data_IF_803206988109
#
_entry.id   IF_803206988109
#
_cell.length_a   1.000
_cell.length_b   1.000
_cell.length_c   1.000
_cell.angle_alpha   90.00
_cell.angle_beta   90.00
_cell.angle_gamma   90.00
#
_symmetry.space_group_name_H-M   'P 1'
#
loop_
_entity.id
_entity.type
_entity.pdbx_description
1 polymer ?
#
# COMPACT_ATOMS: atom_id res chain seq x y z
N UNK A 1 17.78 -8.56 4.33
CA UNK A 1 15.99 -8.51 4.33
C UNK A 1 15.28 -6.95 4.57
N UNK A 2 15.58 -6.57 3.18
CA UNK A 2 15.19 -4.86 3.42
C UNK A 2 13.72 -4.84 2.98
N UNK A 3 13.13 -3.47 3.73
CA UNK A 3 11.85 -3.40 2.93
C UNK A 3 11.48 -1.94 2.50
N UNK A 4 10.89 -1.79 1.20
CA UNK A 4 10.57 -0.69 0.00
C UNK A 4 9.50 -0.67 0.18
N UNK A 5 8.82 0.41 -0.73
CA UNK A 5 7.48 0.46 -0.92
C UNK A 5 7.24 1.04 -2.03
N UNK A 6 6.52 0.97 -2.91
CA UNK A 6 6.02 1.68 -3.99
C UNK A 6 4.05 1.75 -4.31
N UNK A 7 3.08 2.43 -4.27
CA UNK A 7 1.90 2.05 -4.34
C UNK A 7 1.59 2.96 -5.51
N UNK A 8 -0.32 2.86 -5.73
CA UNK A 8 -0.98 3.71 -6.73
C UNK A 8 0.41 3.23 -8.26
N UNK A 9 0.18 1.73 -8.35
CA UNK A 9 0.71 1.39 -9.43
C UNK A 9 0.13 1.67 -10.63
N UNK A 10 -1.56 1.62 -10.52
CA UNK A 10 -2.49 1.48 -11.73
C UNK A 10 -2.29 1.54 -12.52
N UNK A 11 -1.77 -0.03 -12.52
CA UNK A 11 -1.33 -1.34 -13.99
C UNK A 11 -2.99 -1.23 -14.74
N UNK A 12 -2.82 -1.55 -16.47
CA UNK A 12 -3.84 -1.14 -17.21
C UNK A 12 -5.23 -2.55 -16.89
N UNK A 13 -5.27 -3.31 -16.15
CA UNK A 13 -6.24 -4.43 -15.64
C UNK A 13 -6.71 -5.25 -16.67
N UNK A 14 -6.32 -5.18 -18.16
CA UNK A 14 -6.94 -5.60 -19.23
C UNK A 14 -7.39 -5.40 -20.14
N UNK A 15 -7.26 -3.71 -20.12
CA UNK A 15 -7.98 -2.70 -20.59
C UNK A 15 -6.63 -1.75 -21.17
N UNK A 16 -7.48 -1.24 -22.48
CA UNK A 16 -6.37 0.32 -22.74
C UNK A 16 -6.64 1.54 -22.09
N UNK A 17 -5.76 1.41 -20.51
CA UNK A 17 -5.91 2.65 -19.84
C UNK A 17 -4.53 3.80 -19.86
N UNK A 18 -4.75 3.99 -20.75
CA UNK A 18 -2.99 4.69 -20.80
C UNK A 18 -3.17 5.80 -19.19
N UNK A 19 -1.81 5.66 -18.69
CA UNK A 19 -1.77 6.57 -17.20
C UNK A 19 -1.38 8.08 -17.80
N UNK A 20 -0.48 7.83 -19.17
CA UNK A 20 0.04 9.09 -19.87
C UNK A 20 -1.09 10.13 -20.10
N UNK A 21 -2.13 10.04 -19.75
CA UNK A 21 -3.83 10.74 -19.66
C UNK A 21 -3.45 11.89 -18.63
N UNK A 22 -2.97 11.32 -17.93
CA UNK A 22 -2.27 12.34 -16.36
C UNK A 22 -1.08 12.66 -16.42
N UNK A 23 -0.23 12.97 -17.63
CA UNK A 23 1.11 13.70 -17.71
C UNK A 23 1.99 12.56 -18.45
N UNK A 24 2.99 13.46 -19.02
CA UNK A 24 3.90 12.80 -19.36
C UNK A 24 4.68 11.15 -19.10
N UNK A 25 4.98 11.89 -18.03
CA UNK A 25 5.73 11.32 -16.86
C UNK A 25 5.16 9.93 -16.53
N UNK A 26 4.06 9.58 -16.90
CA UNK A 26 3.77 8.38 -16.72
C UNK A 26 3.52 7.49 -17.91
N UNK A 27 4.07 8.50 -18.83
CA UNK A 27 4.44 7.59 -20.04
C UNK A 27 5.27 6.20 -20.17
N UNK A 28 5.28 4.99 -20.18
CA UNK A 28 6.18 3.43 -19.67
C UNK A 28 6.25 3.49 -18.18
N UNK A 29 5.47 3.96 -17.96
CA UNK A 29 6.07 4.29 -16.18
C UNK A 29 6.32 2.95 -15.63
N UNK A 30 5.41 1.37 -15.68
CA UNK A 30 5.32 0.42 -15.34
C UNK A 30 6.73 -0.44 -15.88
N UNK A 31 7.14 0.19 -17.04
CA UNK A 31 8.72 -0.31 -17.19
C UNK A 31 9.55 0.61 -16.70
N UNK A 32 9.49 1.72 -16.18
CA UNK A 32 10.74 2.51 -15.28
C UNK A 32 10.79 1.57 -14.01
N UNK A 33 9.72 1.68 -13.33
CA UNK A 33 9.27 0.85 -12.00
C UNK A 33 9.85 -0.63 -11.95
N UNK A 34 9.69 -1.76 -13.14
CA UNK A 34 10.17 -2.77 -13.62
C UNK A 34 11.69 -2.99 -13.27
N UNK A 35 12.27 -1.80 -13.94
CA UNK A 35 14.08 -1.52 -14.64
C UNK A 35 14.45 -1.31 -12.90
N UNK A 36 13.72 -0.17 -12.04
CA UNK A 36 14.45 0.27 -10.67
C UNK A 36 14.28 -0.69 -10.06
N UNK A 37 13.23 -1.65 -9.94
CA UNK A 37 13.06 -2.70 -8.96
C UNK A 37 13.76 -3.87 -9.14
N UNK A 38 13.94 -4.05 -10.48
CA UNK A 38 15.12 -5.49 -10.63
C UNK A 38 16.76 -4.76 -10.42
N UNK A 39 17.07 -3.43 -10.18
CA UNK A 39 18.40 -3.19 -9.70
C UNK A 39 18.27 -2.94 -8.73
N UNK A 40 17.16 -2.83 -7.37
CA UNK A 40 17.49 -2.46 -6.18
C UNK A 40 16.76 -3.64 -5.32
N UNK A 41 16.17 -4.37 -5.67
CA UNK A 41 15.28 -5.15 -4.40
C UNK A 41 16.05 -6.42 -5.04
N UNK A 42 16.33 -7.49 -3.78
CA UNK A 42 16.97 -9.02 -3.79
C UNK A 42 15.52 -9.79 -3.99
N UNK A 43 15.82 -11.24 -3.66
CA UNK A 43 14.59 -12.11 -3.76
C UNK A 43 14.28 -11.89 -1.65
N UNK A 44 14.86 -11.90 -1.60
CA UNK A 44 14.30 -12.19 0.13
C UNK A 44 14.30 -10.56 0.39
N UNK A 45 14.26 -9.09 -0.43
CA UNK A 45 13.60 -8.33 0.36
C UNK A 45 12.15 -8.29 0.25
N UNK A 46 11.61 -7.56 1.01
CA UNK A 46 10.11 -6.96 1.30
C UNK A 46 9.36 -5.85 0.72
N UNK A 47 8.54 -5.55 -0.14
CA UNK A 47 8.12 -4.52 -0.76
C UNK A 47 6.14 -4.60 -0.69
N UNK A 48 6.31 -3.62 -0.03
CA UNK A 48 5.11 -2.84 0.14
C UNK A 48 4.17 -1.91 -0.99
N UNK A 49 2.89 -2.80 -1.09
CA UNK A 49 2.08 -2.26 -2.07
C UNK A 49 0.93 -1.52 -1.29
N UNK A 50 0.96 -0.58 -0.76
CA UNK A 50 -0.44 0.41 -0.27
C UNK A 50 -1.55 0.60 -1.31
N UNK A 51 -1.66 0.00 -1.96
CA UNK A 51 -2.83 0.05 -2.66
C UNK A 51 -2.99 0.79 -4.38
N UNK A 52 -4.08 1.01 -4.60
CA UNK A 52 -4.42 1.03 -6.00
C UNK A 52 -3.21 0.45 -7.08
N UNK A 53 -3.45 -0.64 -7.45
CA UNK A 53 -2.91 -1.69 -7.80
C UNK A 53 -3.21 -1.57 -10.21
N UNK A 54 -4.32 -1.90 -10.16
CA UNK A 54 -5.19 -2.23 -11.19
C UNK A 54 -6.43 -1.86 -11.28
N UNK A 55 -6.17 -0.98 -12.72
CA UNK A 55 -7.36 -0.35 -12.83
C UNK A 55 -8.51 -1.28 -13.46
N UNK A 56 -8.42 -3.06 -13.55
CA UNK A 56 -8.85 -3.87 -13.45
C UNK A 56 -10.82 -4.13 -12.73
N UNK A 57 -11.31 -4.27 -13.47
CA UNK A 57 -13.00 -4.27 -12.57
C UNK A 57 -13.39 -5.45 -11.80
N UNK A 58 -12.82 -6.32 -12.32
CA UNK A 58 -12.77 -8.15 -11.92
C UNK A 58 -11.28 -8.64 -11.76
N UNK A 59 -11.20 -9.54 -11.06
CA UNK A 59 -9.76 -10.69 -10.47
C UNK A 59 -9.80 -11.05 -12.02
N UNK A 60 -10.25 -11.51 -12.50
CA UNK A 60 -9.79 -12.32 -13.33
C UNK A 60 -8.92 -11.60 -15.14
N UNK A 61 -9.25 -10.52 -14.92
CA UNK A 61 -8.55 -9.14 -15.19
C UNK A 61 -7.62 -8.50 -14.75
N UNK A 62 -7.52 -8.55 -13.98
CA UNK A 62 -5.95 -8.42 -12.89
C UNK A 62 -5.07 -8.81 -13.22
N UNK A 63 -5.17 -10.32 -12.99
CA UNK A 63 -4.08 -11.69 -12.96
C UNK A 63 -3.35 -10.98 -13.83
N UNK A 64 -3.06 -10.30 -14.72
CA UNK A 64 -2.05 -10.17 -16.03
C UNK A 64 -0.75 -9.81 -15.03
N UNK A 65 -1.30 -8.26 -14.14
CA UNK A 65 -1.15 -7.54 -13.50
C UNK A 65 -0.43 -7.76 -12.60
N UNK A 66 -0.97 -8.90 -12.09
CA UNK A 66 -0.51 -9.38 -10.64
C UNK A 66 0.17 -10.15 -11.08
N UNK A 67 0.45 -11.13 -12.17
CA UNK A 67 1.60 -12.01 -12.73
C UNK A 67 3.09 -11.11 -13.08
N UNK A 68 2.70 -9.89 -13.38
CA UNK A 68 3.80 -9.13 -13.89
C UNK A 68 4.18 -8.51 -13.01
N UNK A 69 3.92 -8.44 -11.76
CA UNK A 69 4.18 -7.71 -10.01
C UNK A 69 4.96 -9.19 -9.70
N UNK A 70 4.33 -10.22 -10.08
CA UNK A 70 4.68 -11.48 -9.41
C UNK A 70 6.32 -11.66 -9.87
N UNK A 71 6.45 -11.56 -11.20
CA UNK A 71 7.62 -11.71 -11.75
C UNK A 71 8.89 -10.64 -11.66
N UNK A 72 8.81 -9.67 -10.81
CA UNK A 72 9.77 -9.37 -10.11
C UNK A 72 10.24 -9.58 -8.90
N UNK A 73 11.70 -9.45 -8.23
CA UNK A 73 12.26 -9.81 -7.51
C UNK A 73 11.16 -9.28 -5.59
N UNK A 74 11.75 -10.42 -4.82
CA UNK A 74 11.17 -10.37 -3.38
C UNK A 74 9.88 -10.64 -3.13
N UNK A 75 9.17 -10.57 -1.66
CA UNK A 75 8.21 -10.85 -1.07
C UNK A 75 7.23 -9.71 -0.91
N UNK A 76 6.08 -9.44 -1.81
CA UNK A 76 5.05 -8.27 -2.16
C UNK A 76 4.22 -8.51 -0.89
N UNK A 77 4.18 -7.56 -0.28
CA UNK A 77 2.67 -7.64 0.33
C UNK A 77 1.61 -6.37 -0.10
N UNK A 78 0.38 -6.93 -0.78
CA UNK A 78 -0.63 -6.14 -1.06
C UNK A 78 -1.79 -5.46 0.52
N UNK A 79 -1.88 -4.02 -0.25
CA UNK A 79 -3.34 -3.51 0.52
C UNK A 79 -4.13 -3.53 -0.79
N UNK A 80 -5.28 -3.38 -0.46
CA UNK A 80 -6.54 -2.91 -1.28
C UNK A 80 -6.64 -1.20 -1.29
N UNK A 81 -6.35 -0.97 -2.23
CA UNK A 81 -6.67 0.85 -2.74
C UNK A 81 -8.06 1.15 -2.93
N UNK A 82 -8.88 2.43 -3.57
CA UNK A 82 -10.23 2.40 -3.74
C UNK A 82 -10.30 1.86 -5.00
N UNK A 83 -8.97 2.18 -5.80
CA UNK A 83 -9.47 1.90 -7.52
C UNK A 83 -8.98 0.37 -7.61
N UNK A 84 -8.84 -0.66 -6.48
CA UNK A 84 -8.66 -2.10 -7.52
C UNK A 84 -10.12 -2.73 -6.72
N UNK A 85 -10.91 -1.98 -7.56
CA UNK A 85 -12.32 -2.65 -8.08
C UNK A 85 -12.41 -4.35 -8.02
N UNK A 86 -11.51 -4.39 -8.62
CA UNK A 86 -11.47 -6.20 -8.88
C UNK A 86 -10.97 -7.00 -7.63
N UNK A 87 -10.52 -6.25 -6.36
CA UNK A 87 -10.35 -6.59 -5.31
C UNK A 87 -12.01 -7.11 -4.57
N UNK A 88 -12.15 -8.74 -4.52
CA UNK A 88 -13.29 -9.35 -4.34
C UNK A 88 -13.01 -9.96 -2.90
N UNK A 89 -13.57 -10.77 -2.80
CA UNK A 89 -13.37 -11.49 -1.15
C UNK A 89 -11.93 -12.20 -1.10
N UNK A 90 -11.05 -11.45 0.24
CA UNK A 90 -9.83 -11.67 -0.04
C UNK A 90 -9.20 -13.48 0.13
N UNK A 91 -10.21 -14.07 0.19
CA UNK A 91 -9.77 -15.55 0.26
C UNK A 91 -9.21 -15.99 -1.40
N UNK A 92 -10.56 -15.71 -2.53
CA UNK A 92 -10.22 -15.26 -4.10
C UNK A 92 -9.05 -14.63 -4.57
N UNK A 93 -8.64 -13.21 -3.83
CA UNK A 93 -7.51 -12.71 -4.17
C UNK A 93 -6.02 -13.69 -3.52
N UNK A 94 -6.24 -14.16 -2.42
CA UNK A 94 -4.70 -15.22 -2.07
C UNK A 94 -4.58 -16.15 -2.92
N UNK A 95 -6.16 -16.80 -3.06
CA UNK A 95 -5.32 -18.23 -4.48
C UNK A 95 -5.23 -17.89 -5.72
N UNK A 96 -5.72 -16.62 -6.03
CA UNK A 96 -4.89 -16.17 -7.21
C UNK A 96 -3.51 -14.89 -7.64
N UNK A 97 -3.04 -15.03 -6.19
CA UNK A 97 -2.02 -14.85 -6.04
C UNK A 97 -0.85 -15.43 -6.16
N UNK A 98 0.10 -14.96 -7.08
CA UNK A 98 1.71 -15.98 -7.56
C UNK A 98 2.35 -15.95 -6.13
N UNK A 99 3.62 -17.12 -5.81
CA UNK A 99 4.24 -17.41 -5.29
C UNK A 99 5.00 -15.91 -4.52
N UNK A 100 5.40 -15.78 -3.26
CA UNK A 100 5.87 -15.03 -2.61
C UNK A 100 4.74 -13.44 -2.85
N UNK A 101 3.29 -13.50 -2.54
CA UNK A 101 2.98 -12.47 -2.67
C UNK A 101 1.73 -12.57 -1.79
N UNK A 102 1.28 -11.43 -0.69
CA UNK A 102 0.35 -11.61 0.09
C UNK A 102 -0.10 -10.44 0.56
N UNK A 103 -1.58 -10.57 0.46
CA UNK A 103 -2.70 -9.62 0.55
C UNK A 103 -3.21 -9.39 2.04
N UNK A 104 -3.61 -8.08 2.24
CA UNK A 104 -3.78 -7.78 3.80
C UNK A 104 -5.06 -7.72 4.00
N UNK A 105 -5.60 -8.35 4.92
CA UNK A 105 -7.13 -7.57 4.87
C UNK A 105 -7.45 -8.24 6.38
N UNK A 106 -7.72 -6.66 7.59
CA UNK A 106 -8.16 -6.97 8.43
C UNK A 106 -6.97 -7.92 9.42
N UNK A 107 -6.19 -8.52 8.92
CA UNK A 107 -5.04 -9.19 10.11
C UNK A 107 -3.46 -8.86 9.23
N UNK A 108 -2.69 -9.70 9.97
CA UNK A 108 -0.98 -9.41 9.27
C UNK A 108 -0.02 -11.16 8.98
N UNK A 109 1.13 -10.00 8.68
CA UNK A 109 2.08 -11.05 7.69
C UNK A 109 3.40 -10.93 8.90
N UNK A 110 4.02 -11.85 9.07
CA UNK A 110 4.80 -11.80 9.22
C UNK A 110 6.00 -12.30 8.86
N UNK A 111 7.01 -11.70 8.73
CA UNK A 111 8.38 -12.42 7.87
C UNK A 111 9.86 -11.96 8.72
N UNK A 112 10.26 -13.09 8.93
CA UNK A 112 11.79 -12.53 10.12
C UNK A 112 10.55 -12.20 11.29
N UNK A 113 11.76 -10.74 11.38
CA UNK A 113 11.30 -10.17 12.70
C UNK A 113 9.93 -9.28 12.68
N UNK A 114 9.87 -8.73 11.41
CA UNK A 114 9.03 -7.40 10.89
C UNK A 114 7.60 -8.45 10.81
N UNK A 115 6.74 -7.84 11.59
CA UNK A 115 5.20 -7.90 11.03
C UNK A 115 4.57 -6.94 10.55
N UNK A 116 4.07 -6.94 9.15
CA UNK A 116 3.25 -6.02 8.46
C UNK A 116 1.41 -6.25 8.63
N UNK A 117 1.01 -5.08 8.78
CA UNK A 117 -0.27 -4.66 8.96
C UNK A 117 -0.78 -3.29 8.29
N UNK A 118 -2.17 -3.41 8.48
CA UNK A 118 -2.72 -2.22 7.83
C UNK A 118 -4.32 -2.56 7.64
N UNK A 119 -4.72 -1.28 6.80
CA UNK A 119 -6.83 -1.13 6.21
C UNK A 119 -6.14 -0.16 5.16
N UNK A 120 -7.12 -0.02 4.83
CA UNK A 120 -7.13 0.84 2.94
C UNK A 120 -7.21 2.09 3.64
N UNK A 121 -8.24 2.62 5.21
CA UNK A 121 -8.26 3.63 5.93
C UNK A 121 -9.43 4.47 5.01
N UNK A 122 -9.69 5.74 5.08
CA UNK A 122 -10.62 6.40 4.30
C UNK A 122 -10.74 8.08 4.57
N UNK A 123 -10.61 8.95 3.61
CA UNK A 123 -10.09 10.27 3.34
C UNK A 123 -10.88 11.50 4.05
N UNK A 124 -12.31 10.79 4.09
CA UNK A 124 -13.36 11.82 4.19
C UNK A 124 -14.24 11.74 5.11
N UNK A 125 -14.96 12.67 5.78
CA UNK A 125 -15.67 12.76 7.37
C UNK A 125 -16.78 13.63 6.80
N UNK A 126 -17.19 14.13 6.20
CA UNK A 126 -17.76 15.03 5.53
C UNK A 126 -19.38 14.68 5.33
N UNK A 127 -19.82 13.51 4.73
CA UNK A 127 -21.08 13.19 5.18
C UNK A 127 -21.20 11.92 6.28
N UNK A 128 -22.92 11.49 6.22
CA UNK A 128 -23.06 10.60 7.21
C UNK A 128 -22.82 9.43 6.52
N UNK A 129 -22.30 8.66 5.44
CA UNK A 129 -21.73 7.41 4.80
C UNK A 129 -20.22 7.57 4.96
N UNK A 130 -19.38 8.56 4.58
CA UNK A 130 -18.14 8.67 4.90
C UNK A 130 -18.08 8.51 6.22
N UNK A 131 -18.48 9.51 7.75
CA UNK A 131 -18.30 8.54 9.10
C UNK A 131 -18.20 7.36 8.75
N UNK A 132 -19.47 6.48 8.45
CA UNK A 132 -19.42 5.23 8.28
C UNK A 132 -18.80 4.09 7.72
N UNK A 133 -17.93 4.36 6.92
CA UNK A 133 -16.80 3.98 6.23
C UNK A 133 -15.66 4.47 6.80
N UNK A 134 -15.47 5.40 7.09
CA UNK A 134 -14.17 5.71 8.59
C UNK A 134 -14.45 5.25 9.38
N UNK A 135 -15.14 4.80 9.91
CA UNK A 135 -15.30 3.87 11.68
C UNK A 135 -15.35 2.67 11.31
N UNK A 136 -15.41 2.07 9.78
CA UNK A 136 -15.32 0.95 9.99
C UNK A 136 -14.25 0.29 9.55
N UNK A 137 -13.18 1.03 8.78
CA UNK A 137 -11.89 1.33 8.67
C UNK A 137 -10.89 1.57 9.41
N UNK A 138 -11.09 2.40 10.87
CA UNK A 138 -10.66 2.11 11.89
C UNK A 138 -11.13 0.93 12.80
N UNK A 139 -12.11 0.24 12.53
CA UNK A 139 -12.02 -1.43 13.57
C UNK A 139 -11.04 -2.42 12.41
N UNK A 140 -11.22 -2.16 11.12
CA UNK A 140 -10.49 -3.10 10.80
C UNK A 140 -8.56 -2.96 10.89
N UNK A 141 -8.86 -1.32 10.72
CA UNK A 141 -6.96 -1.48 11.05
C UNK A 141 -6.86 -1.85 12.86
N UNK A 142 -7.76 -1.47 13.58
CA UNK A 142 -7.67 -2.20 15.11
C UNK A 142 -7.84 -3.45 15.00
N UNK A 143 -8.41 -4.63 14.29
CA UNK A 143 -8.33 -6.04 14.10
C UNK A 143 -6.95 -6.40 13.27
N UNK A 144 -6.52 -5.50 12.56
CA UNK A 144 -5.19 -5.76 12.04
C UNK A 144 -3.69 -5.63 12.70
N UNK A 145 -3.74 -4.83 13.44
CA UNK A 145 -2.91 -4.04 14.52
C UNK A 145 -2.97 -5.38 15.77
N UNK A 146 -4.54 -5.67 16.19
CA UNK A 146 -4.39 -7.03 16.93
C UNK A 146 -3.88 -8.16 16.88
N UNK A 147 -4.12 -8.58 15.42
CA UNK A 147 -3.33 -9.60 14.80
C UNK A 147 -1.74 -9.26 15.06
N UNK A 148 -0.99 -8.57 14.50
CA UNK A 148 0.02 -7.87 14.83
C UNK A 148 0.64 -7.84 16.09
N UNK A 149 -0.45 -7.45 16.84
CA UNK A 149 0.66 -7.56 18.29
C UNK A 149 0.21 -9.13 18.44
N UNK A 150 -0.12 -9.92 18.19
CA UNK A 150 0.02 -11.39 18.64
C UNK A 150 1.19 -12.09 18.07
N UNK A 151 1.91 -11.48 17.23
CA UNK A 151 2.51 -12.29 16.17
C UNK A 151 4.14 -11.80 16.85
N UNK A 152 4.02 -10.85 17.52
CA UNK A 152 5.46 -10.09 18.13
C UNK A 152 6.19 -9.49 17.28
N UNK A 153 6.69 -8.72 17.73
CA UNK A 153 8.19 -8.07 16.55
C UNK A 153 7.80 -6.36 16.36
N UNK A 154 8.55 -6.27 15.07
CA UNK A 154 8.74 -4.87 14.75
C UNK A 154 7.36 -4.34 14.31
N UNK A 155 6.60 -3.50 14.22
CA UNK A 155 5.06 -3.75 13.62
C UNK A 155 5.41 -2.38 12.19
N UNK A 156 5.29 -2.92 10.99
CA UNK A 156 4.94 -1.61 9.97
C UNK A 156 3.75 -2.00 9.30
N UNK A 157 2.78 -0.75 9.31
CA UNK A 157 1.75 -0.27 9.29
C UNK A 157 1.51 0.07 7.21
N UNK A 158 0.38 -0.50 6.42
CA UNK A 158 -0.09 0.06 5.66
C UNK A 158 -1.17 1.00 5.59
N UNK A 159 -1.52 1.86 5.12
CA UNK A 159 -2.44 2.54 4.75
C UNK A 159 -2.39 2.66 3.00
N UNK A 160 -3.90 2.87 2.60
CA UNK A 160 -3.39 3.36 1.34
C UNK A 160 -4.27 4.86 1.67
N UNK A 161 -5.45 5.23 2.36
CA UNK A 161 -4.95 6.94 2.30
C UNK A 161 -4.27 7.44 3.79
N UNK A 162 -4.10 8.34 3.55
CA UNK A 162 -2.79 9.44 4.56
C UNK A 162 -3.59 8.96 6.12
N UNK A 163 -2.68 8.45 6.76
CA UNK A 163 -3.34 8.77 8.02
C UNK A 163 -3.24 10.10 8.99
N UNK A 164 -2.14 10.91 8.46
CA UNK A 164 -1.43 12.18 8.71
C UNK A 164 -2.20 12.95 7.54
N UNK A 165 -2.03 14.67 7.66
CA UNK A 165 -2.33 15.54 6.99
C UNK A 165 -0.86 15.82 6.33
N UNK A 166 -0.73 17.05 5.00
CA UNK A 166 0.37 17.41 4.77
C UNK A 166 1.31 18.37 5.65
N UNK A 167 1.40 18.46 7.47
CA UNK A 167 1.91 18.91 8.18
C UNK A 167 2.35 17.83 8.98
N UNK A 168 1.90 16.98 9.10
CA UNK A 168 2.05 15.47 10.10
C UNK A 168 0.91 15.62 11.52
N UNK A 169 0.00 16.29 11.01
CA UNK A 169 -1.52 16.21 12.08
C UNK A 169 -2.12 14.95 12.01
N UNK A 170 -2.02 14.40 12.94
CA UNK A 170 -2.14 12.85 13.34
C UNK A 170 -4.33 13.59 13.48
N UNK A 171 -4.39 12.03 13.30
CA UNK A 171 -6.14 11.69 13.20
C UNK A 171 -6.15 10.33 13.91
N UNK A 172 -7.58 9.86 14.59
CA UNK A 172 -7.84 8.75 15.03
C UNK A 172 -7.32 7.53 14.77
N UNK A 173 -6.78 7.56 13.03
CA UNK A 173 -5.80 6.71 12.70
C UNK A 173 -4.56 6.65 13.64
N UNK A 174 -3.56 7.28 13.52
CA UNK A 174 -2.73 7.82 14.02
C UNK A 174 -3.03 7.21 16.00
N UNK A 175 -3.95 8.20 16.50
CA UNK A 175 -3.84 7.84 17.51
C UNK A 175 -4.30 6.18 17.94
N UNK A 176 -4.50 5.59 16.94
CA UNK A 176 -5.09 3.87 17.27
C UNK A 176 -3.75 3.40 16.67
N UNK A 177 -2.80 3.60 16.06
CA UNK A 177 -1.79 3.20 15.60
C UNK A 177 -0.52 3.32 16.86
N UNK A 178 -0.57 4.57 17.46
CA UNK A 178 0.83 4.69 19.02
C UNK A 178 0.52 3.78 20.06
N UNK A 179 -1.05 3.03 19.64
CA UNK A 179 -0.89 1.83 20.93
C UNK A 179 -0.34 0.77 20.85
N UNK A 180 0.42 0.81 19.45
CA UNK A 180 1.31 -0.32 19.42
C UNK A 180 2.87 -0.18 19.00
N UNK A 181 3.58 -1.29 18.84
CA UNK A 181 5.24 -0.52 19.08
C UNK A 181 5.17 -0.78 17.16
N UNK A 182 4.95 0.16 16.71
CA UNK A 182 4.63 0.68 15.17
C UNK A 182 6.03 1.23 14.94
N UNK A 183 7.02 0.86 14.19
CA UNK A 183 7.93 2.20 13.54
C UNK A 183 7.76 2.97 12.47
N UNK A 184 7.07 2.45 11.42
CA UNK A 184 7.15 2.77 10.40
C UNK A 184 5.67 2.80 9.59
N UNK A 185 4.90 3.70 8.82
CA UNK A 185 3.75 3.70 8.37
C UNK A 185 4.17 4.14 7.41
N UNK A 186 3.51 3.20 6.08
CA UNK A 186 3.79 3.65 4.61
C UNK A 186 2.05 3.53 4.33
N UNK A 187 2.12 4.90 3.11
CA UNK A 187 0.83 4.97 2.53
C UNK A 187 0.92 5.36 0.86
N UNK A 188 -0.40 5.68 0.46
CA UNK A 188 -0.01 5.98 -1.20
C UNK A 188 -1.57 6.60 -1.39
N UNK A 189 -1.96 6.87 -2.45
CA UNK A 189 -3.26 7.35 -2.47
C UNK A 189 -2.97 8.93 -3.31
N UNK A 190 -2.32 9.59 -2.79
CA UNK A 190 -1.86 10.85 -3.18
C UNK A 190 -0.66 11.24 -4.05
N UNK A 191 -1.60 11.01 -5.33
CA UNK A 191 -0.27 11.51 -6.61
C UNK A 191 -1.21 12.68 -7.29
N UNK A 192 -0.41 13.24 -8.05
CA UNK A 192 0.42 14.40 -8.61
C UNK A 192 0.75 15.31 -8.68
N UNK A 193 1.45 16.18 -9.69
CA UNK A 193 2.82 17.14 -9.07
C UNK A 193 2.80 17.87 -8.26
N UNK A 194 1.68 18.68 -8.06
CA UNK A 194 1.46 20.07 -7.30
C UNK A 194 0.93 19.71 -5.48
N UNK A 195 0.82 17.98 -5.35
CA UNK A 195 0.55 18.06 -4.08
C UNK A 195 1.68 17.47 -3.02
N UNK A 196 1.60 18.38 -1.81
CA UNK A 196 2.25 18.25 -0.96
C UNK A 196 1.90 16.74 0.07
N UNK A 197 2.97 16.05 0.61
CA UNK A 197 2.87 15.11 1.02
C UNK A 197 3.60 14.81 2.34
N UNK A 198 3.47 14.16 3.59
CA UNK A 198 4.33 14.37 4.64
C UNK A 198 5.08 13.11 4.25
N UNK A 199 6.03 13.66 4.77
CA UNK A 199 7.36 12.35 4.26
C UNK A 199 8.30 12.86 5.53
N UNK A 200 8.12 11.99 7.10
CA UNK A 200 8.80 12.23 8.04
C UNK A 200 8.54 11.70 9.13
N UNK A 201 9.12 11.97 10.35
CA UNK A 201 8.97 11.39 11.94
C UNK A 201 7.45 12.29 12.27
N UNK A 202 6.60 11.91 12.77
CA UNK A 202 5.67 12.68 13.50
C UNK A 202 5.63 11.52 14.61
N UNK A 203 5.40 11.83 15.97
CA UNK A 203 4.98 11.18 17.50
C UNK A 203 5.73 10.00 17.59
N UNK A 204 6.93 10.12 17.16
CA UNK A 204 8.28 9.04 17.29
C UNK A 204 8.17 7.94 16.17
N UNK A 205 7.12 7.60 14.96
CA UNK A 205 6.37 7.03 14.00
C UNK A 205 7.42 7.54 12.62
N UNK A 206 7.72 6.78 11.42
CA UNK A 206 7.74 7.61 10.89
C UNK A 206 7.05 6.88 9.44
N UNK A 207 6.41 7.93 8.62
CA UNK A 207 5.43 8.13 7.93
C UNK A 207 5.95 8.03 6.81
N UNK A 208 6.08 7.33 5.70
CA UNK A 208 6.24 7.29 4.08
C UNK A 208 5.06 7.72 2.89
N UNK A 209 4.78 7.94 2.24
CA UNK A 209 3.84 8.77 1.43
C UNK A 209 5.10 7.53 0.06
N UNK A 210 4.36 6.44 -0.68
CA UNK A 210 5.09 5.72 -0.95
C UNK A 210 4.07 5.64 -3.12
N UNK A 211 3.56 6.59 -3.18
CA UNK A 211 2.55 6.49 -4.47
C UNK A 211 3.59 6.70 -5.40
N UNK A 212 3.57 5.99 -6.38
CA UNK A 212 4.65 5.96 -7.52
C UNK A 212 5.50 7.07 -8.41
N UNK A 213 4.59 8.08 -8.21
CA UNK A 213 4.72 9.29 -9.34
C UNK A 213 5.54 10.59 -8.17
N UNK A 214 4.87 10.05 -6.79
CA UNK A 214 5.75 11.34 -6.30
C UNK A 214 7.10 10.75 -5.48
N UNK A 215 7.73 9.58 -5.80
CA UNK A 215 8.88 8.73 -5.25
C UNK A 215 9.61 8.31 -6.54
N UNK A 216 9.43 9.24 -7.87
CA UNK A 216 9.91 9.35 -9.23
C UNK A 216 10.06 7.69 -10.02
N UNK A 217 8.98 6.82 -9.76
CA UNK A 217 9.00 5.72 -10.71
C UNK A 217 9.82 4.73 -9.78
N UNK A 218 10.34 4.72 -8.40
CA UNK A 218 11.35 4.31 -8.11
C UNK A 218 10.87 3.53 -6.81
N UNK A 219 11.60 2.51 -6.39
CA UNK A 219 11.23 1.73 -4.81
C UNK A 219 11.64 2.72 -3.68
N UNK A 220 11.07 2.83 -2.33
CA UNK A 220 10.97 3.72 -1.95
C UNK A 220 12.00 3.20 -0.56
N UNK A 221 13.30 2.94 0.09
CA UNK A 221 13.39 2.38 0.88
C UNK A 221 12.81 2.43 2.64
N UNK A 222 12.45 1.94 2.97
CA UNK A 222 11.73 1.72 4.36
C UNK A 222 12.54 1.70 5.39
N UNK A 223 13.33 0.44 5.22
CA UNK A 223 14.20 -0.37 6.38
C UNK A 223 15.31 -0.90 5.39
#
# INVERSE_FOLDING_TARGET
>A
MRVFAIGDLHLPGGDDKPMNIFGDRWTGHFDKISANWRETAGEDDVILIPGDISWAMQLENALPDLQAIGALPGIKILLRGNHDYWWSTVTRVRESLPEKMYALQNDAVKIGDLVFCGSRGWGSTESADDKKIYKREISRLQMSLECAGKLGGEIIVMCHYPPVDEKGNGTEVTDLIEKYPVSNVVYGHLHGADLTVFNGIARGISYHCASCDQIGFSLLQIK
#
